data_IF_214019155064
#
_entry.id   IF_214019155064
#
_cell.length_a   1.000
_cell.length_b   1.000
_cell.length_c   1.000
_cell.angle_alpha   90.00
_cell.angle_beta   90.00
_cell.angle_gamma   90.00
#
_symmetry.space_group_name_H-M   'P 1'
#
loop_
_entity.id
_entity.type
_entity.pdbx_description
1 polymer ?
#
# COMPACT_ATOMS: atom_id res chain seq x y z
N UNK A 1 -23.18 -0.59 11.14
CA UNK A 1 -21.81 -0.58 11.32
C UNK A 1 -21.09 0.09 9.93
N UNK A 2 -20.77 1.54 9.59
CA UNK A 2 -20.09 2.51 8.74
C UNK A 2 -18.81 1.93 8.32
N UNK A 3 -18.18 1.89 7.06
CA UNK A 3 -16.80 1.52 7.00
C UNK A 3 -16.06 2.68 6.45
N UNK A 4 -15.36 3.11 6.49
CA UNK A 4 -14.50 4.71 5.98
C UNK A 4 -13.36 3.96 5.15
N UNK A 5 -12.86 3.98 3.63
CA UNK A 5 -12.06 3.85 3.36
C UNK A 5 -10.66 5.42 3.07
N UNK A 6 -9.95 5.14 3.36
CA UNK A 6 -9.08 6.70 3.26
C UNK A 6 -7.80 6.24 2.91
N UNK A 7 -7.55 6.95 1.34
CA UNK A 7 -6.41 7.03 1.08
C UNK A 7 -5.23 8.06 0.99
N UNK A 8 -3.90 7.28 0.79
CA UNK A 8 -3.02 7.96 1.53
C UNK A 8 -1.98 8.00 0.53
N UNK A 9 -1.80 8.70 -0.41
CA UNK A 9 -1.44 9.34 -2.02
C UNK A 9 -0.02 9.93 -1.97
N UNK A 10 1.11 10.02 -2.74
CA UNK A 10 2.21 10.71 -2.93
C UNK A 10 3.09 10.11 -3.65
N UNK A 11 4.65 10.70 -4.13
CA UNK A 11 5.55 10.29 -4.86
C UNK A 11 6.09 9.21 -3.78
N UNK A 12 6.97 8.61 -4.66
CA UNK A 12 7.80 7.09 -3.87
C UNK A 12 8.87 8.18 -3.04
N UNK A 13 9.36 7.74 -1.54
CA UNK A 13 9.74 7.99 -0.47
C UNK A 13 9.18 9.22 -0.24
N UNK A 14 8.49 9.64 -0.30
CA UNK A 14 7.63 10.89 0.57
C UNK A 14 7.25 10.45 1.97
N UNK A 15 7.13 9.48 2.55
CA UNK A 15 6.69 9.02 4.05
C UNK A 15 5.57 8.53 3.94
N UNK A 16 4.71 8.32 2.93
CA UNK A 16 3.27 7.71 2.92
C UNK A 16 3.47 6.48 4.07
N UNK A 17 4.47 5.79 4.09
CA UNK A 17 4.29 4.34 4.34
C UNK A 17 4.24 4.39 6.00
N UNK A 18 5.48 5.52 6.19
CA UNK A 18 5.67 5.82 8.27
C UNK A 18 4.32 6.57 8.69
N UNK A 19 3.60 7.45 7.53
CA UNK A 19 2.87 8.14 7.86
C UNK A 19 1.60 7.20 8.47
N UNK A 20 1.29 6.64 7.44
CA UNK A 20 -0.01 5.06 7.78
C UNK A 20 0.02 4.67 8.48
N UNK A 21 1.59 3.95 8.88
CA UNK A 21 1.44 3.38 10.09
C UNK A 21 1.44 4.01 11.52
N UNK A 22 1.69 5.05 11.50
CA UNK A 22 1.95 6.27 12.63
C UNK A 22 0.35 6.55 12.70
N UNK A 23 -0.34 7.03 12.05
CA UNK A 23 -1.74 7.02 12.22
C UNK A 23 -2.62 5.96 12.73
N UNK A 24 -2.44 4.49 12.31
CA UNK A 24 -3.55 3.33 12.70
C UNK A 24 -2.54 3.19 13.64
N UNK A 25 -1.74 3.65 14.38
CA UNK A 25 -1.46 3.60 16.04
C UNK A 25 -2.15 4.46 16.59
N UNK A 26 -1.86 5.80 16.02
CA UNK A 26 -2.76 6.66 17.08
C UNK A 26 -4.18 6.86 17.25
N UNK A 27 -4.84 6.43 16.31
CA UNK A 27 -6.33 5.90 15.47
C UNK A 27 -6.31 5.03 17.21
N UNK A 28 -5.90 4.02 17.09
CA UNK A 28 -6.01 2.63 18.07
C UNK A 28 -5.59 2.95 19.60
N UNK A 29 -4.74 3.49 20.12
CA UNK A 29 -4.44 3.77 21.20
C UNK A 29 -5.59 5.48 21.38
N UNK A 30 -6.13 6.09 20.64
CA UNK A 30 -7.01 6.94 20.94
C UNK A 30 -8.03 6.45 20.68
N UNK A 31 -8.82 5.35 20.11
CA UNK A 31 -9.98 4.91 19.87
C UNK A 31 -10.10 3.02 20.11
N UNK A 32 -10.14 2.68 21.31
CA UNK A 32 -9.86 1.36 21.36
C UNK A 32 -11.49 0.46 20.50
N UNK A 33 -12.40 1.24 20.37
CA UNK A 33 -13.57 0.27 19.83
C UNK A 33 -13.04 0.69 18.11
N UNK A 34 -12.29 1.25 17.65
CA UNK A 34 -11.94 1.23 16.09
C UNK A 34 -11.25 0.51 15.73
N UNK A 35 -11.92 -0.63 14.88
CA UNK A 35 -11.02 -1.51 13.66
C UNK A 35 -10.32 -0.61 12.84
N UNK A 36 -9.13 -0.92 12.78
CA UNK A 36 -8.20 -0.32 11.66
C UNK A 36 -7.21 -1.14 10.84
N UNK A 37 -7.72 -1.33 9.50
CA UNK A 37 -6.26 -1.70 8.94
C UNK A 37 -5.82 -1.20 7.96
N UNK A 38 -4.59 -1.78 7.74
CA UNK A 38 -4.04 -0.89 6.77
C UNK A 38 -3.43 -1.62 5.27
N UNK A 39 -3.96 -1.42 4.00
CA UNK A 39 -3.64 -2.41 2.89
C UNK A 39 -3.16 -1.09 2.34
N UNK A 40 -1.39 -2.10 1.93
CA UNK A 40 -0.43 -1.08 1.51
C UNK A 40 -0.90 -1.45 0.00
N UNK A 41 -0.85 -0.71 -1.60
CA UNK A 41 -1.09 -0.81 -2.94
C UNK A 41 0.21 -1.82 -3.58
N UNK A 42 1.35 -0.80 -2.91
CA UNK A 42 2.53 -1.53 -3.64
C UNK A 42 3.00 -2.92 -3.02
N UNK A 43 2.19 -3.68 -2.20
CA UNK A 43 2.11 -5.43 -1.58
C UNK A 43 1.11 -6.05 -2.96
N UNK A 44 0.61 -5.50 -4.23
CA UNK A 44 -0.26 -6.42 -4.77
C UNK A 44 -0.18 -6.06 -6.25
N UNK A 45 1.26 -6.04 -6.60
CA UNK A 45 1.55 -6.31 -7.88
C UNK A 45 1.82 -7.39 -8.62
N UNK A 46 1.07 -7.92 -9.60
CA UNK A 46 0.87 -8.63 -10.70
C UNK A 46 2.58 -9.68 -10.77
N UNK A 47 1.83 -11.00 -9.71
CA UNK A 47 2.80 -11.95 -10.30
C UNK A 47 3.85 -12.47 -11.30
N UNK A 48 5.31 -12.23 -11.03
CA UNK A 48 5.79 -12.65 -12.65
C UNK A 48 6.74 -13.28 -12.15
N UNK A 49 6.58 -14.95 -11.12
CA UNK A 49 7.35 -15.91 -11.00
C UNK A 49 7.45 -16.57 -12.52
N UNK A 50 6.51 -16.70 -13.54
CA UNK A 50 6.36 -17.11 -14.48
C UNK A 50 7.61 -16.72 -15.66
N UNK A 51 8.26 -15.39 -15.24
CA UNK A 51 9.56 -14.42 -15.73
C UNK A 51 10.83 -14.99 -15.32
N UNK A 52 11.60 -14.76 -16.44
CA UNK A 52 13.09 -14.83 -15.61
C UNK A 52 13.75 -13.12 -15.28
N UNK A 53 14.53 -13.62 -14.29
CA UNK A 53 15.00 -12.31 -13.45
C UNK A 53 15.21 -11.03 -14.57
N UNK A 54 16.19 -11.38 -15.39
CA UNK A 54 16.56 -10.16 -16.62
C UNK A 54 14.50 -9.45 -17.22
N UNK A 55 14.07 -10.58 -17.56
CA UNK A 55 12.58 -9.53 -17.83
C UNK A 55 11.59 -9.04 -16.71
N UNK A 56 11.84 -9.36 -15.64
CA UNK A 56 11.12 -8.88 -14.27
C UNK A 56 11.84 -7.13 -14.06
N UNK A 57 13.24 -7.50 -14.45
CA UNK A 57 13.75 -5.98 -14.16
C UNK A 57 13.24 -5.19 -15.29
N UNK A 58 12.69 -5.12 -16.25
CA UNK A 58 13.02 -4.54 -17.75
C UNK A 58 10.96 -4.28 -17.62
N UNK A 59 10.12 -4.63 -16.17
CA UNK A 59 9.18 -3.93 -15.78
C UNK A 59 9.08 -2.38 -15.59
N UNK A 60 8.04 -1.76 -15.76
CA UNK A 60 7.70 -0.33 -14.94
C UNK A 60 6.83 -0.72 -14.08
N UNK A 61 7.07 -0.61 -12.83
CA UNK A 61 6.25 -0.91 -11.82
C UNK A 61 5.33 0.00 -11.36
N UNK A 62 5.45 1.46 -11.85
CA UNK A 62 5.27 2.84 -11.88
C UNK A 62 3.51 2.65 -12.69
N UNK A 63 3.29 2.20 -13.76
CA UNK A 63 2.59 1.55 -14.72
C UNK A 63 1.45 1.24 -13.90
N UNK A 64 0.28 1.56 -14.50
CA UNK A 64 -0.80 1.07 -13.77
C UNK A 64 -1.47 -0.69 -14.21
N UNK A 65 -0.66 -0.71 -15.24
CA UNK A 65 -0.94 -2.46 -15.70
C UNK A 65 0.05 -3.26 -15.18
N UNK A 66 0.98 -2.76 -13.67
CA UNK A 66 1.59 -3.34 -13.03
C UNK A 66 0.83 -3.84 -11.33
N UNK A 67 -0.18 -3.44 -11.83
CA UNK A 67 -1.08 -3.67 -10.36
C UNK A 67 -2.91 -3.88 -11.53
N UNK A 68 -3.04 -3.65 -12.21
CA UNK A 68 -4.56 -3.58 -12.75
C UNK A 68 -4.71 -5.02 -13.97
#
# INVERSE_FOLDING_TARGET
MTTRIIAITGASASGKTHFAHALRQHLQDQFSHLSVGLVAEDSYYHKLDHLPLAQREQVNYDHPDALE
#
